data_IF_843886134378
#
_entry.id   IF_843886134378
#
_cell.length_a   1.000
_cell.length_b   1.000
_cell.length_c   1.000
_cell.angle_alpha   90.00
_cell.angle_beta   90.00
_cell.angle_gamma   90.00
#
_symmetry.space_group_name_H-M   'P 1'
#
loop_
_entity.id
_entity.type
_entity.pdbx_description
1 polymer ?
#
# COMPACT_ATOMS: atom_id res chain seq x y z
N UNK A 1 -13.57 20.02 -12.54
CA UNK A 1 -14.54 20.41 -12.06
C UNK A 1 -15.15 19.71 -11.68
N UNK A 2 -14.85 18.37 -10.65
CA UNK A 2 -15.46 17.29 -10.51
C UNK A 2 -16.24 17.40 -9.23
N UNK A 3 -17.44 17.05 -8.73
CA UNK A 3 -18.84 16.88 -8.03
C UNK A 3 -18.19 16.84 -6.32
N UNK A 4 -18.65 17.40 -5.79
CA UNK A 4 -19.59 17.17 -4.11
C UNK A 4 -18.81 15.63 -3.61
N UNK A 5 -18.18 15.89 -2.82
CA UNK A 5 -18.05 14.30 -2.09
C UNK A 5 -19.59 14.28 -1.50
N UNK A 6 -20.38 13.27 -1.75
CA UNK A 6 -21.94 12.99 -1.28
C UNK A 6 -21.87 12.37 0.03
N UNK A 7 -22.74 12.36 0.92
CA UNK A 7 -22.66 11.80 2.01
C UNK A 7 -22.57 10.42 2.30
N UNK A 8 -22.73 9.31 1.34
CA UNK A 8 -22.37 8.26 1.64
C UNK A 8 -20.45 7.94 1.12
N UNK A 9 -20.36 8.86 0.32
CA UNK A 9 -18.45 8.88 0.10
C UNK A 9 -18.02 9.01 1.75
N UNK A 10 -18.58 10.29 2.49
CA UNK A 10 -17.76 10.45 3.60
C UNK A 10 -18.10 8.99 5.13
N UNK A 11 -19.09 8.09 4.25
CA UNK A 11 -19.11 7.08 5.34
C UNK A 11 -18.30 5.82 5.28
N UNK A 12 -18.13 6.24 3.75
CA UNK A 12 -17.02 5.12 3.01
C UNK A 12 -15.60 5.24 3.77
N UNK A 13 -15.44 6.18 3.45
CA UNK A 13 -14.33 6.86 3.84
C UNK A 13 -13.82 6.98 5.22
N UNK A 14 -15.11 6.83 6.43
CA UNK A 14 -14.89 6.63 8.01
C UNK A 14 -14.63 5.66 8.00
N UNK A 15 -15.53 4.21 6.86
CA UNK A 15 -15.44 2.74 7.40
C UNK A 15 -13.54 2.42 6.95
N UNK A 16 -13.28 3.03 5.56
CA UNK A 16 -11.92 2.48 5.04
C UNK A 16 -10.91 2.96 6.27
N UNK A 17 -11.07 4.33 6.77
CA UNK A 17 -10.30 4.81 8.02
C UNK A 17 -10.60 3.64 9.26
N UNK A 18 -11.29 3.05 9.47
CA UNK A 18 -11.50 2.52 10.56
C UNK A 18 -10.65 0.65 10.19
N UNK A 19 -10.78 0.26 9.10
CA UNK A 19 -10.41 -0.61 8.69
C UNK A 19 -8.58 -0.55 8.71
N UNK A 20 -7.94 0.37 8.05
CA UNK A 20 -6.64 0.96 7.93
C UNK A 20 -6.05 1.47 8.83
N UNK A 21 -6.77 2.60 9.89
CA UNK A 21 -5.88 3.18 11.14
C UNK A 21 -6.47 2.21 12.05
N UNK A 22 -5.26 1.55 12.94
CA UNK A 22 -5.06 0.83 14.16
C UNK A 22 -6.16 1.95 15.39
N UNK A 23 -6.89 1.62 16.08
CA UNK A 23 -7.87 2.59 17.30
C UNK A 23 -7.15 3.56 17.84
N UNK A 24 -5.77 3.57 18.13
CA UNK A 24 -5.08 4.66 18.35
C UNK A 24 -4.55 5.68 17.66
N UNK A 25 -4.93 5.82 16.32
CA UNK A 25 -4.29 6.86 15.49
C UNK A 25 -5.73 7.68 14.77
N UNK A 26 -6.63 7.12 15.30
CA UNK A 26 -7.90 7.81 15.32
C UNK A 26 -8.23 9.25 15.63
N UNK A 27 -7.89 9.24 16.76
CA UNK A 27 -7.43 10.61 17.48
C UNK A 27 -6.69 11.62 16.90
N UNK A 28 -5.83 11.04 16.37
CA UNK A 28 -4.64 11.82 16.02
C UNK A 28 -4.56 13.05 15.10
N UNK A 29 -4.17 14.39 15.36
CA UNK A 29 -4.40 15.73 14.29
C UNK A 29 -4.36 14.89 12.77
N UNK A 30 -5.09 16.01 11.86
CA UNK A 30 -5.17 15.29 10.31
C UNK A 30 -3.83 15.35 9.62
N UNK A 31 -2.40 16.09 10.04
CA UNK A 31 -1.26 16.19 9.83
C UNK A 31 -0.58 15.07 10.42
N UNK A 32 -0.50 14.63 11.32
CA UNK A 32 -0.06 13.02 11.79
C UNK A 32 -0.32 12.09 11.36
N UNK A 33 -1.79 11.80 10.83
CA UNK A 33 -2.07 10.79 10.03
C UNK A 33 -1.46 11.08 9.05
N UNK A 34 -1.92 11.79 7.97
CA UNK A 34 -0.61 11.82 6.60
C UNK A 34 0.75 11.44 6.79
N UNK A 35 1.55 12.09 8.06
CA UNK A 35 2.26 11.64 8.00
C UNK A 35 2.76 10.34 8.41
N UNK A 36 1.84 9.41 9.02
CA UNK A 36 1.81 8.12 9.62
C UNK A 36 1.44 7.32 8.03
N UNK A 37 0.58 7.72 7.43
CA UNK A 37 0.27 7.23 6.12
C UNK A 37 1.23 7.05 5.08
N UNK A 38 2.13 8.14 5.00
CA UNK A 38 3.46 8.75 4.11
C UNK A 38 4.44 7.58 4.70
N UNK A 39 4.84 7.49 5.75
CA UNK A 39 5.90 6.39 6.64
C UNK A 39 4.77 5.20 6.47
N UNK A 40 4.07 4.73 6.35
CA UNK A 40 3.53 3.27 5.70
C UNK A 40 3.83 3.09 4.09
N UNK A 41 3.52 3.96 3.73
CA UNK A 41 3.65 3.68 2.37
C UNK A 41 5.26 3.68 1.77
N UNK A 42 6.53 4.01 2.28
CA UNK A 42 8.01 4.10 2.52
C UNK A 42 8.40 2.72 2.78
N UNK A 43 7.74 2.16 3.91
CA UNK A 43 7.88 0.79 4.14
C UNK A 43 7.61 -0.44 3.07
N UNK A 44 6.07 0.02 2.43
CA UNK A 44 5.86 -1.20 1.13
C UNK A 44 7.18 -1.19 0.08
N UNK A 45 7.49 0.10 -0.29
CA UNK A 45 8.69 0.11 -1.12
C UNK A 45 9.64 -0.79 -0.65
N UNK A 46 10.00 -0.60 0.45
CA UNK A 46 11.03 -1.38 0.95
C UNK A 46 10.60 -2.82 0.62
N UNK A 47 9.62 -3.08 1.11
CA UNK A 47 9.46 -5.07 0.81
C UNK A 47 8.81 -4.88 -0.89
N UNK A 48 8.71 -4.15 -1.10
CA UNK A 48 8.68 -4.46 -3.08
C UNK A 48 10.06 -4.78 -3.29
N UNK A 49 11.27 -3.43 -2.66
CA UNK A 49 12.42 -4.00 -3.16
C UNK A 49 13.43 -5.42 -2.87
N UNK A 50 12.89 -5.43 -1.90
CA UNK A 50 13.35 -6.97 -1.15
C UNK A 50 12.80 -7.64 -1.78
N UNK A 51 11.48 -8.23 -2.16
CA UNK A 51 10.62 -8.59 -2.98
C UNK A 51 11.47 -8.66 -4.42
N UNK A 52 11.43 -7.89 -4.82
CA UNK A 52 12.44 -8.13 -6.20
C UNK A 52 13.91 -8.65 -6.11
N UNK A 53 14.49 -8.34 -5.38
CA UNK A 53 15.87 -8.72 -4.83
C UNK A 53 15.78 -10.20 -4.96
N UNK A 54 14.81 -10.36 -4.43
CA UNK A 54 14.76 -12.40 -4.37
C UNK A 54 14.84 -12.85 -5.53
N UNK A 55 13.62 -12.32 -6.27
CA UNK A 55 13.25 -12.78 -7.64
C UNK A 55 14.89 -12.84 -8.95
N UNK A 56 14.99 -11.71 -8.50
CA UNK A 56 16.86 -11.52 -8.86
C UNK A 56 17.78 -12.68 -8.86
N UNK A 57 17.54 -12.61 -7.56
CA UNK A 57 18.89 -13.91 -6.85
C UNK A 57 18.18 -14.66 -7.03
N UNK A 58 16.99 -15.45 -7.07
CA UNK A 58 16.39 -16.92 -7.72
C UNK A 58 16.49 -17.24 -9.22
N UNK A 59 16.07 -15.97 -9.51
CA UNK A 59 16.33 -16.08 -11.34
C UNK A 59 17.46 -16.60 -11.65
N UNK A 60 18.43 -16.09 -10.94
CA UNK A 60 20.15 -15.49 -11.42
C UNK A 60 20.22 -16.44 -11.28
N UNK A 61 20.19 -17.68 -9.70
CA UNK A 61 20.37 -18.72 -9.15
C UNK A 61 19.96 -20.06 -10.33
N UNK A 62 18.79 -19.84 -10.88
CA UNK A 62 18.45 -20.75 -11.47
C UNK A 62 18.77 -21.20 -13.00
N UNK A 63 19.06 -19.92 -13.55
CA UNK A 63 19.70 -19.81 -15.34
C UNK A 63 21.61 -20.15 -14.68
N UNK A 64 21.68 -20.52 -13.51
CA UNK A 64 23.17 -20.35 -13.51
C UNK A 64 23.26 -22.13 -12.86
N UNK A 65 22.35 -22.56 -12.46
CA UNK A 65 21.99 -24.39 -12.10
C UNK A 65 22.40 -24.11 -10.94
N UNK A 66 23.42 -22.83 -9.86
CA UNK A 66 23.13 -23.09 -8.68
C UNK A 66 22.19 -23.56 -7.80
N UNK A 67 21.08 -23.02 -7.93
CA UNK A 67 19.74 -23.73 -7.09
C UNK A 67 19.12 -24.96 -7.97
N UNK A 68 19.36 -26.16 -6.97
CA UNK A 68 18.18 -27.35 -7.73
C UNK A 68 17.09 -27.94 -7.32
N UNK A 69 16.44 -26.29 -7.33
CA UNK A 69 15.01 -25.61 -7.33
C UNK A 69 14.24 -25.83 -8.50
N UNK A 70 13.59 -27.13 -8.85
CA UNK A 70 12.80 -27.57 -9.92
C UNK A 70 11.63 -26.21 -10.48
N UNK A 71 11.39 -26.09 -11.63
CA UNK A 71 11.17 -25.17 -12.26
C UNK A 71 9.37 -24.63 -11.45
N UNK A 72 8.76 -25.81 -11.38
CA UNK A 72 7.81 -25.26 -10.23
C UNK A 72 7.94 -24.30 -8.99
N UNK A 73 9.19 -24.73 -7.95
CA UNK A 73 9.38 -23.85 -7.22
C UNK A 73 9.64 -22.21 -7.87
N UNK A 74 10.13 -21.88 -8.86
CA UNK A 74 10.26 -20.76 -9.19
C UNK A 74 9.32 -19.81 -10.14
N UNK A 75 8.49 -20.88 -10.61
CA UNK A 75 6.63 -20.57 -10.76
C UNK A 75 5.99 -19.92 -9.39
N UNK A 76 6.28 -20.25 -8.56
CA UNK A 76 5.31 -20.11 -7.28
C UNK A 76 5.87 -18.83 -6.86
N UNK A 77 7.37 -18.55 -6.76
CA UNK A 77 7.97 -17.45 -6.25
C UNK A 77 7.59 -16.09 -6.96
N UNK A 78 7.45 -17.15 -8.47
CA UNK A 78 7.37 -15.56 -9.62
C UNK A 78 5.26 -15.20 -9.15
N UNK A 79 4.72 -16.58 -8.84
CA UNK A 79 3.12 -16.08 -8.60
C UNK A 79 2.90 -15.41 -7.40
N UNK A 80 3.92 -15.81 -6.22
CA UNK A 80 3.60 -15.07 -5.11
C UNK A 80 4.01 -13.41 -5.27
N UNK A 81 5.21 -13.29 -5.66
CA UNK A 81 5.93 -11.93 -6.23
C UNK A 81 5.03 -11.47 -6.94
N UNK A 82 3.76 -11.26 -7.74
CA UNK A 82 3.13 -11.04 -9.05
C UNK A 82 1.99 -11.06 -7.69
N UNK A 83 1.06 -11.19 -7.32
CA UNK A 83 0.74 -11.40 -6.02
C UNK A 83 0.58 -10.54 -5.03
N UNK A 84 2.10 -10.05 -4.65
CA UNK A 84 2.22 -9.51 -3.67
C UNK A 84 2.54 -7.78 -4.11
N UNK A 85 3.15 -7.80 -5.16
CA UNK A 85 3.34 -6.14 -6.01
C UNK A 85 1.68 -5.90 -6.49
N UNK A 86 0.97 -6.92 -6.91
CA UNK A 86 -0.38 -6.47 -7.12
C UNK A 86 -1.28 -6.07 -6.26
N UNK A 87 -1.40 -6.39 -5.13
CA UNK A 87 -1.10 -5.79 -3.37
C UNK A 87 -0.88 -4.99 -2.56
N UNK A 88 0.27 -4.38 -3.11
CA UNK A 88 0.87 -3.26 -2.64
C UNK A 88 0.91 -2.34 -3.53
N UNK A 89 0.66 -2.35 -4.72
CA UNK A 89 -0.18 -1.36 -6.27
C UNK A 89 -1.30 -0.57 -5.53
N UNK A 90 -2.14 -1.80 -5.00
CA UNK A 90 -4.08 -1.64 -4.88
C UNK A 90 -3.67 -0.62 -3.58
N UNK A 91 -2.99 -1.41 -2.62
CA UNK A 91 -2.54 -0.58 -1.26
C UNK A 91 -2.55 0.70 -1.45
N UNK A 92 -1.31 0.97 -2.43
CA UNK A 92 -0.48 2.30 -2.38
C UNK A 92 -1.74 3.30 -3.10
N UNK A 93 -2.83 2.71 -4.06
CA UNK A 93 -3.64 3.55 -4.31
C UNK A 93 -4.80 3.60 -3.15
N UNK A 94 -5.08 3.27 -1.98
CA UNK A 94 -5.80 3.55 -1.23
C UNK A 94 -5.31 4.50 -0.52
N UNK A 95 -3.92 4.24 0.16
CA UNK A 95 -3.47 4.97 0.87
C UNK A 95 -3.44 6.69 -0.10
N UNK A 96 -2.86 6.57 -1.17
CA UNK A 96 -3.05 8.24 -1.75
C UNK A 96 -4.80 8.83 -1.70
N UNK A 97 -5.74 8.01 -2.19
CA UNK A 97 -6.78 8.18 -2.34
C UNK A 97 -7.33 9.00 -0.62
N UNK A 98 -6.99 8.37 0.43
CA UNK A 98 -7.17 9.13 1.98
C UNK A 98 -5.99 9.69 2.24
N UNK A 99 -5.03 9.92 1.64
CA UNK A 99 -4.42 11.15 1.87
C UNK A 99 -4.95 12.69 1.02
N UNK A 100 -5.15 12.97 -0.03
CA UNK A 100 -6.66 13.20 -0.25
C UNK A 100 -7.45 13.70 -0.04
N UNK A 101 -8.15 12.83 0.43
CA UNK A 101 -9.26 12.95 1.14
C UNK A 101 -9.25 13.89 2.63
N UNK A 102 -7.69 13.18 3.25
CA UNK A 102 -7.23 14.00 4.47
C UNK A 102 -7.08 15.41 4.16
N UNK A 103 -6.83 15.66 3.29
CA UNK A 103 -6.18 16.85 2.72
C UNK A 103 -6.94 17.66 1.78
N UNK A 104 -8.38 17.82 1.68
CA UNK A 104 -9.52 18.36 1.06
C UNK A 104 -10.47 18.66 2.43
N UNK A 105 -10.25 17.59 3.31
CA UNK A 105 -11.10 18.23 4.61
C UNK A 105 -10.19 18.93 5.46
N UNK A 106 -9.35 18.86 5.77
CA UNK A 106 -8.39 20.40 6.12
C UNK A 106 -8.39 21.23 5.52
N UNK A 107 -8.39 21.15 4.37
CA UNK A 107 -9.39 22.73 3.72
C UNK A 107 -10.50 23.37 4.08
N UNK A 108 -11.28 22.18 3.83
CA UNK A 108 -12.92 22.79 4.47
C UNK A 108 -13.50 22.64 5.75
N UNK A 109 -12.67 22.15 6.47
CA UNK A 109 -13.41 21.93 8.27
C UNK A 109 -12.27 23.40 8.94
N UNK A 110 -11.56 23.92 7.94
CA UNK A 110 -10.75 25.26 8.58
C UNK A 110 -11.68 26.83 8.35
N UNK A 111 -12.46 26.83 8.23
CA UNK A 111 -13.54 27.81 8.35
C UNK A 111 -14.93 27.49 9.10
#
# INVERSE_FOLDING_TARGET
>A
MHDTYDSQQKERYQSYLKIHLKKEQFDLPIAEKIKALKKRDRTKWWHLLINFAAILFFGYSFFYDITQLGDTFLYIIVGVFVINMGLILYQKKQINELIEFLRWKKEHDSD
#
